data_IF_441820048231
#
_entry.id   IF_441820048231
#
_cell.length_a   1.000
_cell.length_b   1.000
_cell.length_c   1.000
_cell.angle_alpha   90.00
_cell.angle_beta   90.00
_cell.angle_gamma   90.00
#
_symmetry.space_group_name_H-M   'P 1'
#
loop_
_entity.id
_entity.type
_entity.pdbx_description
1 polymer ?
#
# COMPACT_ATOMS: atom_id res chain seq x y z
N UNK A 1 -23.51 -31.03 20.95
CA UNK A 1 -23.45 -30.96 22.27
C UNK A 1 -22.10 -29.93 22.78
N UNK A 2 -22.94 -29.15 22.93
CA UNK A 2 -21.75 -28.35 23.87
C UNK A 2 -20.24 -28.42 23.73
N UNK A 3 -20.02 -26.71 22.29
CA UNK A 3 -18.96 -26.05 22.58
C UNK A 3 -19.00 -24.95 22.78
N UNK A 4 -19.37 -24.52 24.07
CA UNK A 4 -19.27 -23.07 24.93
C UNK A 4 -18.35 -23.38 25.93
N UNK A 5 -17.46 -24.06 26.01
CA UNK A 5 -16.70 -23.91 27.38
C UNK A 5 -15.05 -23.81 27.37
N UNK A 6 -14.98 -22.75 26.34
CA UNK A 6 -13.20 -22.54 26.04
C UNK A 6 -13.29 -21.12 26.18
N UNK A 7 -14.12 -20.51 26.83
CA UNK A 7 -13.52 -18.83 26.76
C UNK A 7 -13.26 -18.30 28.18
N UNK A 8 -13.28 -18.93 29.00
CA UNK A 8 -12.92 -19.01 30.88
C UNK A 8 -11.82 -19.67 30.93
N UNK A 9 -10.85 -19.36 30.54
CA UNK A 9 -9.38 -20.20 31.12
C UNK A 9 -9.30 -19.29 32.90
N UNK A 10 -9.94 -20.27 33.78
CA UNK A 10 -9.67 -19.65 35.23
C UNK A 10 -8.13 -18.94 34.80
N UNK A 11 -8.17 -18.02 35.45
CA UNK A 11 -7.05 -17.37 35.96
C UNK A 11 -6.05 -18.00 37.04
N UNK A 12 -5.34 -19.02 36.59
CA UNK A 12 -4.96 -20.04 37.59
C UNK A 12 -3.45 -19.45 37.96
N UNK A 13 -3.35 -18.91 39.55
CA UNK A 13 -2.04 -18.58 40.14
C UNK A 13 -0.99 -19.49 39.59
N UNK A 14 0.01 -18.97 39.01
CA UNK A 14 1.25 -19.46 38.52
C UNK A 14 1.84 -20.25 39.83
N UNK A 15 1.60 -21.57 39.58
CA UNK A 15 2.18 -22.49 40.94
C UNK A 15 3.89 -22.93 40.93
N UNK A 16 4.07 -23.00 39.08
CA UNK A 16 5.69 -23.03 38.99
C UNK A 16 6.47 -22.22 38.01
N UNK A 17 7.81 -22.09 38.35
CA UNK A 17 8.60 -20.97 37.54
C UNK A 17 8.40 -21.15 36.35
N UNK A 18 7.94 -21.94 35.15
CA UNK A 18 7.92 -21.81 34.05
C UNK A 18 6.20 -21.19 33.54
N UNK A 19 5.11 -21.02 34.78
CA UNK A 19 3.98 -20.10 35.10
C UNK A 19 4.38 -19.08 35.26
N UNK A 20 5.25 -18.89 35.97
CA UNK A 20 5.76 -17.26 36.11
C UNK A 20 6.22 -16.77 34.91
N UNK A 21 6.94 -16.89 34.11
CA UNK A 21 7.54 -16.98 33.05
C UNK A 21 6.40 -16.93 31.73
N UNK A 22 5.47 -17.54 31.65
CA UNK A 22 4.53 -17.86 30.72
C UNK A 22 3.44 -16.27 31.39
N UNK A 23 3.25 -16.12 32.22
CA UNK A 23 2.46 -14.92 32.62
C UNK A 23 3.12 -13.20 32.48
N UNK A 24 4.42 -13.77 32.68
CA UNK A 24 5.12 -12.12 32.48
C UNK A 24 5.63 -12.22 30.91
N UNK A 25 5.71 -12.92 30.69
CA UNK A 25 5.31 -13.05 29.16
C UNK A 25 4.25 -12.25 28.59
N UNK A 26 2.83 -13.32 29.03
CA UNK A 26 1.98 -12.81 28.17
C UNK A 26 1.51 -11.12 28.81
N UNK A 27 1.73 -10.97 29.81
CA UNK A 27 1.78 -9.60 30.90
C UNK A 27 2.37 -8.46 29.82
N UNK A 28 3.64 -9.07 29.23
CA UNK A 28 4.47 -7.87 28.18
C UNK A 28 3.66 -8.04 26.65
N UNK A 29 3.58 -8.96 26.36
CA UNK A 29 2.79 -9.09 24.77
C UNK A 29 1.26 -8.45 25.10
N UNK A 30 0.66 -8.36 25.61
CA UNK A 30 -0.32 -7.42 26.35
C UNK A 30 -0.11 -5.76 26.38
N UNK A 31 0.99 -5.20 27.36
CA UNK A 31 1.32 -4.40 27.59
C UNK A 31 2.05 -3.60 25.77
N UNK A 32 2.74 -4.40 25.40
CA UNK A 32 3.01 -4.16 23.45
C UNK A 32 1.85 -4.16 22.68
N UNK A 33 1.05 -4.94 23.17
CA UNK A 33 -0.04 -4.77 22.03
C UNK A 33 -1.12 -3.34 22.40
N UNK A 34 -1.22 -3.01 23.88
CA UNK A 34 -2.19 -2.02 24.54
C UNK A 34 -1.15 -0.66 23.66
N UNK A 35 0.01 -0.38 24.28
CA UNK A 35 1.04 0.53 23.62
C UNK A 35 0.71 0.92 22.06
N UNK A 36 0.80 -0.31 21.27
CA UNK A 36 0.69 -0.30 19.61
C UNK A 36 -0.63 0.26 19.41
N UNK A 37 -1.42 -0.18 20.15
CA UNK A 37 -3.02 0.72 19.37
C UNK A 37 -3.26 1.97 20.06
N UNK A 38 -2.67 2.47 21.63
CA UNK A 38 -2.79 3.77 21.54
C UNK A 38 -1.91 4.40 21.07
N UNK A 39 -0.74 4.57 20.54
CA UNK A 39 -0.05 5.02 19.90
C UNK A 39 -1.00 5.24 18.82
N UNK A 40 -1.41 4.51 18.19
CA UNK A 40 -2.30 4.76 16.78
C UNK A 40 -3.65 5.49 16.98
N UNK A 41 -4.17 5.44 17.95
CA UNK A 41 -5.59 6.65 18.50
C UNK A 41 -4.64 7.51 18.84
N UNK A 42 -3.21 7.75 19.59
CA UNK A 42 -2.83 9.10 20.02
C UNK A 42 -2.60 10.21 18.48
N UNK A 43 -2.31 9.16 17.37
CA UNK A 43 -1.68 9.79 16.30
C UNK A 43 -3.19 10.54 15.72
N UNK A 44 -4.08 9.47 15.42
CA UNK A 44 -5.18 9.73 14.80
C UNK A 44 -5.60 11.19 15.37
N UNK A 45 -5.93 11.25 16.72
CA UNK A 45 -6.30 12.20 17.86
C UNK A 45 -5.45 13.72 17.59
N UNK A 46 -4.26 13.41 17.65
CA UNK A 46 -3.38 14.55 17.36
C UNK A 46 -3.56 14.95 15.41
N UNK A 47 -3.75 13.99 14.47
CA UNK A 47 -3.93 14.65 13.52
C UNK A 47 -5.24 15.02 12.95
N UNK A 48 -6.31 14.82 13.72
CA UNK A 48 -7.66 15.34 13.68
C UNK A 48 -7.99 16.85 14.30
N UNK A 49 -7.43 16.51 15.87
CA UNK A 49 -6.94 18.28 16.50
C UNK A 49 -6.27 19.05 16.17
N UNK A 50 -5.41 18.52 15.39
CA UNK A 50 -4.35 20.04 13.94
C UNK A 50 -5.06 20.10 13.02
N UNK A 51 -6.02 19.09 12.09
CA UNK A 51 -6.14 19.02 10.85
C UNK A 51 -7.82 19.78 10.50
N UNK A 52 -8.46 19.40 11.54
CA UNK A 52 -9.90 20.47 11.46
C UNK A 52 -9.69 21.45 11.70
N UNK A 53 -8.97 22.18 12.29
CA UNK A 53 -9.01 23.94 12.60
C UNK A 53 -8.96 24.65 11.43
N UNK A 54 -8.03 23.86 10.39
CA UNK A 54 -7.89 24.20 9.03
C UNK A 54 -9.11 24.39 8.13
N UNK A 55 -9.46 22.69 7.86
CA UNK A 55 -10.86 22.81 7.22
C UNK A 55 -12.01 24.09 7.71
N UNK A 56 -12.34 24.44 9.13
CA UNK A 56 -13.10 25.33 9.20
C UNK A 56 -12.43 26.67 8.49
N UNK A 57 -11.79 27.16 8.87
CA UNK A 57 -11.16 28.58 8.34
C UNK A 57 -11.23 28.48 6.79
N UNK A 58 -10.71 27.11 6.03
CA UNK A 58 -10.69 27.42 4.64
C UNK A 58 -11.79 27.01 3.89
N UNK A 59 -13.07 25.88 4.83
CA UNK A 59 -13.88 25.76 4.34
C UNK A 59 -14.04 24.27 3.72
N UNK A 60 -14.68 23.45 4.10
CA UNK A 60 -14.29 22.04 3.63
C UNK A 60 -14.50 21.95 1.56
N UNK A 61 -15.35 22.21 1.36
CA UNK A 61 -15.67 22.12 -0.06
C UNK A 61 -14.14 23.03 -1.18
N UNK A 62 -14.54 23.82 -0.31
CA UNK A 62 -12.64 24.45 -0.93
C UNK A 62 -11.71 24.01 -0.64
N UNK A 63 -11.24 23.42 0.57
CA UNK A 63 -10.10 22.70 0.23
C UNK A 63 -10.10 21.46 -0.35
N UNK A 64 -11.65 20.59 -0.59
CA UNK A 64 -10.80 18.67 -0.82
C UNK A 64 -10.97 19.61 -2.46
N UNK A 65 -12.25 20.39 -3.25
CA UNK A 65 -12.48 20.51 -4.45
C UNK A 65 -11.73 21.72 -5.72
N UNK A 66 -11.00 22.38 -4.40
CA UNK A 66 -9.96 23.16 -4.61
C UNK A 66 -9.13 22.86 -5.73
N UNK A 67 -8.96 23.46 -6.61
CA UNK A 67 -7.69 23.20 -7.93
C UNK A 67 -6.52 24.23 -7.62
N UNK A 68 -6.21 25.04 -6.66
CA UNK A 68 -4.83 25.54 -6.72
C UNK A 68 -4.90 25.51 -5.12
N UNK A 69 -3.41 25.27 -5.49
CA UNK A 69 -2.08 24.89 -4.21
C UNK A 69 -0.98 25.89 -4.46
N UNK A 70 -1.52 27.03 -3.36
CA UNK A 70 -0.53 28.22 -3.08
C UNK A 70 -0.35 28.75 -1.69
N UNK A 71 0.13 28.35 -1.24
CA UNK A 71 0.45 28.25 0.65
C UNK A 71 1.08 29.12 1.06
N UNK A 72 2.03 29.81 0.23
CA UNK A 72 3.29 30.92 0.41
C UNK A 72 2.51 32.41 -0.18
N UNK A 73 1.59 32.04 -0.72
CA UNK A 73 1.10 33.37 -1.84
C UNK A 73 0.88 34.19 -0.90
N UNK A 74 0.46 35.45 -1.14
CA UNK A 74 0.31 37.02 -0.58
C UNK A 74 -1.30 36.50 -0.11
N UNK A 75 -1.72 36.29 -1.20
CA UNK A 75 -3.26 35.26 -0.79
C UNK A 75 -3.49 33.69 -0.94
N UNK A 76 -3.45 33.17 0.66
CA UNK A 76 -2.57 31.75 0.55
C UNK A 76 -4.27 30.62 0.00
N UNK A 77 -4.30 30.08 -1.27
CA UNK A 77 -4.98 28.72 -1.76
C UNK A 77 -4.76 27.34 -1.30
N UNK A 78 -5.56 26.78 -0.67
CA UNK A 78 -5.56 25.61 -0.14
C UNK A 78 -6.07 24.70 -0.36
N UNK A 79 -6.21 24.48 -2.00
CA UNK A 79 -7.02 23.17 -2.79
C UNK A 79 -6.39 22.15 -2.99
N UNK A 80 -6.77 20.83 -2.84
CA UNK A 80 -5.97 19.91 -2.83
C UNK A 80 -6.59 18.91 -3.71
N UNK A 81 -7.42 19.24 -4.51
CA UNK A 81 -7.79 18.29 -5.61
C UNK A 81 -7.23 17.66 -6.85
N UNK A 82 -6.10 18.42 -6.82
CA UNK A 82 -4.96 17.85 -7.83
C UNK A 82 -3.91 16.85 -7.08
N UNK A 83 -3.90 17.16 -6.05
CA UNK A 83 -3.04 15.83 -4.95
C UNK A 83 -3.72 14.67 -4.97
N UNK A 84 -5.19 15.05 -4.45
CA UNK A 84 -5.99 13.53 -4.49
C UNK A 84 -6.28 12.69 -5.76
N UNK A 85 -6.28 13.88 -7.20
CA UNK A 85 -6.66 13.36 -8.32
C UNK A 85 -5.18 12.17 -8.69
N UNK A 86 -4.17 13.13 -8.19
CA UNK A 86 -2.76 12.52 -8.83
C UNK A 86 -2.31 11.25 -7.38
N UNK A 87 -2.44 10.88 -6.43
CA UNK A 87 -2.95 9.94 -5.49
C UNK A 87 -3.34 8.62 -6.28
N UNK A 88 -4.68 8.69 -6.90
CA UNK A 88 -5.69 7.86 -6.76
C UNK A 88 -5.07 7.28 -8.09
N UNK A 89 -4.70 8.50 -9.65
CA UNK A 89 -4.38 7.88 -10.92
C UNK A 89 -2.88 7.32 -10.44
N UNK A 90 -2.17 7.20 -9.89
CA UNK A 90 -0.37 7.14 -9.84
C UNK A 90 -1.13 5.64 -9.04
N UNK A 91 -1.76 5.46 -7.70
CA UNK A 91 -2.28 4.13 -7.52
C UNK A 91 -2.42 3.52 -8.34
N UNK A 92 -3.42 3.68 -9.00
CA UNK A 92 -4.21 3.08 -9.96
C UNK A 92 -3.72 2.50 -10.84
N UNK A 93 -2.80 3.45 -11.48
CA UNK A 93 -1.91 3.01 -12.81
C UNK A 93 -0.94 2.48 -11.93
N UNK A 94 -0.39 2.01 -11.12
CA UNK A 94 0.59 1.13 -10.46
C UNK A 94 0.08 0.08 -9.81
N UNK A 95 -1.25 -0.01 -9.46
CA UNK A 95 -1.87 -1.35 -9.43
C UNK A 95 -2.35 -2.05 -11.00
N UNK A 96 -2.52 -1.30 -11.65
CA UNK A 96 -2.78 -2.17 -13.21
C UNK A 96 -1.87 -3.07 -13.67
N UNK A 97 -0.69 -1.86 -13.43
CA UNK A 97 0.64 -2.57 -13.82
C UNK A 97 1.04 -3.51 -12.70
N UNK A 98 1.38 -3.65 -11.51
CA UNK A 98 2.30 -4.09 -10.43
C UNK A 98 1.46 -5.89 -10.44
N UNK A 99 -0.45 -5.64 -10.29
CA UNK A 99 -1.00 -6.47 -9.60
C UNK A 99 -0.77 -7.70 -10.55
N UNK A 100 -0.94 -7.16 -12.35
CA UNK A 100 -0.93 -8.28 -13.46
C UNK A 100 0.32 -8.90 -13.46
N UNK A 101 1.71 -8.03 -13.02
CA UNK A 101 2.82 -8.92 -13.39
C UNK A 101 3.36 -9.46 -12.14
N UNK A 102 2.57 -9.10 -10.87
CA UNK A 102 3.14 -9.97 -9.54
C UNK A 102 2.31 -11.06 -9.39
N UNK A 103 1.18 -10.68 -9.74
CA UNK A 103 0.46 -12.28 -9.78
C UNK A 103 0.68 -13.55 -10.76
N UNK A 104 1.40 -13.14 -11.91
CA UNK A 104 2.09 -14.02 -12.61
C UNK A 104 3.33 -14.04 -12.61
N UNK A 105 4.02 -13.83 -12.37
CA UNK A 105 5.45 -14.18 -11.52
C UNK A 105 4.95 -14.70 -10.12
N UNK A 106 4.45 -14.73 -9.17
CA UNK A 106 4.00 -15.88 -8.15
C UNK A 106 3.55 -16.66 -8.55
N UNK A 107 2.81 -17.07 -9.60
CA UNK A 107 1.90 -18.24 -9.93
C UNK A 107 3.31 -18.84 -10.85
N UNK A 108 4.44 -18.54 -11.79
CA UNK A 108 5.05 -19.04 -12.36
C UNK A 108 6.27 -19.49 -11.39
N UNK A 109 6.62 -18.75 -10.13
CA UNK A 109 7.53 -19.32 -8.99
C UNK A 109 6.99 -20.69 -8.04
N UNK A 110 5.43 -20.18 -8.38
CA UNK A 110 4.98 -21.40 -7.06
C UNK A 110 4.37 -22.72 -8.01
N UNK A 111 4.39 -22.59 -9.68
CA UNK A 111 3.51 -23.48 -9.90
C UNK A 111 4.89 -24.41 -11.18
N UNK A 112 5.22 -23.05 -12.35
CA UNK A 112 6.44 -23.87 -13.12
C UNK A 112 7.75 -23.40 -12.60
N UNK A 113 8.30 -22.23 -12.19
CA UNK A 113 9.80 -22.61 -11.68
C UNK A 113 10.70 -24.10 -11.34
N UNK A 114 11.51 -24.39 -12.45
CA UNK A 114 12.42 -25.21 -11.34
C UNK A 114 13.24 -24.50 -10.27
N UNK A 115 13.88 -25.80 -9.20
CA UNK A 115 14.31 -24.93 -7.76
C UNK A 115 15.48 -23.88 -8.15
N UNK A 116 16.17 -23.97 -9.16
CA UNK A 116 17.19 -23.35 -8.84
C UNK A 116 16.83 -21.64 -9.91
N UNK A 117 16.04 -21.47 -10.95
CA UNK A 117 15.28 -20.16 -11.23
C UNK A 117 13.94 -19.71 -9.76
N UNK A 118 13.73 -20.32 -9.14
CA UNK A 118 12.67 -20.00 -7.78
C UNK A 118 14.03 -19.27 -7.17
N UNK A 119 14.90 -19.77 -6.55
CA UNK A 119 15.76 -19.82 -6.04
C UNK A 119 16.00 -18.19 -6.14
N UNK A 120 17.12 -17.76 -7.41
CA UNK A 120 17.41 -16.43 -7.66
C UNK A 120 16.24 -15.70 -7.80
N UNK A 121 15.07 -16.25 -8.35
CA UNK A 121 13.99 -15.11 -8.04
C UNK A 121 13.64 -14.24 -7.26
N UNK A 122 13.40 -15.31 -6.14
CA UNK A 122 13.02 -15.35 -4.68
C UNK A 122 13.94 -14.61 -4.01
N UNK A 123 15.01 -14.79 -4.03
CA UNK A 123 16.43 -13.77 -3.44
C UNK A 123 16.46 -12.63 -4.34
N UNK A 124 16.25 -12.05 -5.61
CA UNK A 124 16.08 -10.83 -6.00
C UNK A 124 14.80 -9.55 -6.03
N UNK A 125 13.45 -10.78 -5.35
CA UNK A 125 12.32 -10.29 -4.62
C UNK A 125 12.75 -9.54 -3.36
N UNK A 126 13.29 -10.81 -2.66
CA UNK A 126 13.71 -10.19 -1.28
C UNK A 126 14.41 -9.06 -0.92
N UNK A 127 15.50 -8.94 -1.87
CA UNK A 127 16.61 -8.06 -1.96
C UNK A 127 15.81 -6.77 -2.18
N UNK A 128 15.22 -6.80 -3.48
CA UNK A 128 14.40 -5.70 -3.78
C UNK A 128 13.39 -4.78 -2.61
N UNK A 129 12.56 -6.12 -1.72
CA UNK A 129 12.12 -5.47 -0.84
C UNK A 129 12.86 -4.56 0.45
N UNK A 130 14.00 -4.89 0.17
CA UNK A 130 14.91 -4.59 1.31
C UNK A 130 15.36 -3.16 0.98
N UNK A 131 15.49 -2.78 -0.29
CA UNK A 131 16.24 -1.23 -0.80
C UNK A 131 15.29 -0.41 -0.13
N UNK A 132 15.96 1.07 0.53
CA UNK A 132 15.10 1.76 0.98
C UNK A 132 14.22 2.55 0.09
N UNK A 133 12.99 3.13 -0.16
CA UNK A 133 12.78 3.84 -1.32
C UNK A 133 13.10 4.74 -1.87
N UNK A 134 13.51 5.49 -1.01
CA UNK A 134 14.47 7.11 -1.58
C UNK A 134 15.66 6.25 -2.61
N UNK A 135 16.13 5.08 -2.45
CA UNK A 135 17.40 4.52 -3.66
C UNK A 135 16.37 4.36 -5.03
N UNK A 136 15.05 3.38 -4.82
CA UNK A 136 14.22 3.32 -6.12
C UNK A 136 13.95 5.28 -6.75
N UNK A 137 13.54 5.86 -6.16
CA UNK A 137 13.25 7.12 -6.24
C UNK A 137 14.53 7.77 -6.64
N UNK A 138 15.95 7.52 -6.17
CA UNK A 138 17.42 8.49 -6.86
C UNK A 138 17.24 7.96 -8.38
N UNK A 139 17.57 6.50 -8.49
CA UNK A 139 17.35 5.63 -9.47
C UNK A 139 16.55 5.89 -10.65
N UNK A 140 15.17 6.17 -10.32
CA UNK A 140 13.90 6.42 -11.12
C UNK A 140 14.36 7.74 -11.50
N UNK A 141 14.96 9.26 -10.19
CA UNK A 141 15.38 10.23 -11.06
C UNK A 141 16.31 10.37 -12.10
N UNK A 142 17.50 9.21 -11.74
CA UNK A 142 18.57 9.45 -12.88
C UNK A 142 18.97 8.05 -14.24
N UNK A 143 17.48 7.15 -14.14
CA UNK A 143 17.39 6.49 -15.24
C UNK A 143 16.04 6.57 -15.86
N UNK A 144 15.22 6.51 -15.12
CA UNK A 144 13.63 6.36 -15.47
C UNK A 144 13.18 7.89 -15.96
N UNK A 145 13.67 8.83 -15.76
CA UNK A 145 13.17 10.53 -15.68
C UNK A 145 13.30 10.83 -16.78
N UNK A 146 14.85 10.66 -17.47
CA UNK A 146 15.52 11.04 -18.84
C UNK A 146 15.27 10.02 -19.79
N UNK A 147 14.80 8.38 -18.98
CA UNK A 147 14.52 7.73 -20.30
C UNK A 147 13.19 7.97 -20.67
N UNK A 148 12.11 8.85 -19.98
CA UNK A 148 11.01 9.14 -20.55
C UNK A 148 10.85 10.49 -21.15
N UNK A 149 12.03 11.35 -20.76
CA UNK A 149 12.02 12.47 -21.28
C UNK A 149 12.42 12.06 -22.84
N UNK A 150 13.95 11.02 -22.87
CA UNK A 150 13.80 10.85 -24.14
C UNK A 150 13.41 10.33 -24.91
N UNK A 151 12.40 9.39 -24.62
CA UNK A 151 11.38 8.48 -25.44
C UNK A 151 10.29 8.85 -25.98
N UNK A 152 9.40 9.84 -25.69
CA UNK A 152 8.23 11.00 -25.47
C UNK A 152 8.66 12.17 -26.01
N UNK A 153 9.75 12.32 -25.80
CA UNK A 153 9.91 14.20 -26.65
C UNK A 153 9.43 14.95 -25.71
N UNK A 154 10.07 14.82 -24.90
CA UNK A 154 9.24 15.63 -23.33
C UNK A 154 10.59 16.58 -22.87
N UNK A 155 10.51 17.84 -22.20
CA UNK A 155 11.29 18.46 -21.85
C UNK A 155 11.62 18.33 -20.70
N UNK A 156 10.65 17.57 -19.57
CA UNK A 156 11.04 16.77 -18.72
C UNK A 156 10.24 15.47 -18.41
N UNK A 157 10.82 14.30 -18.05
CA UNK A 157 10.97 13.27 -17.69
C UNK A 157 10.02 12.78 -16.19
N UNK A 158 9.96 13.92 -15.51
CA UNK A 158 9.63 13.86 -13.92
C UNK A 158 8.13 14.08 -14.40
N UNK A 159 7.34 13.16 -14.04
CA UNK A 159 6.16 13.10 -14.36
C UNK A 159 5.20 12.21 -13.68
N UNK A 160 4.34 12.10 -13.70
CA UNK A 160 2.78 10.93 -13.19
C UNK A 160 3.73 9.17 -13.90
N UNK A 161 4.09 9.44 -14.95
CA UNK A 161 4.15 8.30 -15.66
C UNK A 161 5.05 7.64 -15.10
N UNK A 162 6.15 8.63 -14.25
CA UNK A 162 7.76 7.81 -14.17
C UNK A 162 6.95 7.24 -12.32
N UNK A 163 6.18 8.42 -11.79
CA UNK A 163 5.82 7.84 -10.52
C UNK A 163 5.14 6.52 -10.32
N UNK A 164 4.27 6.24 -11.39
CA UNK A 164 3.23 5.02 -11.60
C UNK A 164 4.43 4.08 -12.07
N UNK A 165 5.64 4.12 -12.54
CA UNK A 165 6.50 2.89 -13.59
C UNK A 165 7.57 2.59 -11.91
N UNK A 166 7.83 3.80 -11.22
CA UNK A 166 8.99 3.60 -9.90
C UNK A 166 7.46 2.58 -8.75
N UNK A 167 6.11 3.02 -8.43
CA UNK A 167 5.39 2.54 -7.83
C UNK A 167 4.79 1.24 -8.01
N UNK A 168 5.18 1.18 -9.69
CA UNK A 168 4.82 -0.31 -9.96
C UNK A 168 5.77 -1.76 -9.51
N UNK A 169 6.81 -1.03 -9.64
CA UNK A 169 8.49 -2.06 -9.13
C UNK A 169 8.34 -2.15 -7.74
N UNK A 170 7.79 -1.12 -6.77
CA UNK A 170 7.82 -0.98 -5.51
C UNK A 170 7.19 -2.06 -4.61
N UNK A 171 5.49 -2.30 -5.54
CA UNK A 171 4.58 -2.96 -4.94
C UNK A 171 4.99 -4.32 -5.51
N UNK A 172 5.89 -4.97 -6.19
CA UNK A 172 5.85 -6.21 -6.74
C UNK A 172 5.90 -7.12 -5.68
N UNK A 173 7.26 -6.43 -4.22
CA UNK A 173 8.16 -7.76 -3.72
C UNK A 173 6.77 -8.16 -2.81
N UNK A 174 5.50 -7.21 -2.32
CA UNK A 174 4.43 -7.65 -1.75
C UNK A 174 4.03 -8.90 -2.58
N UNK A 175 3.83 -8.08 -3.26
CA UNK A 175 1.94 -8.82 -4.02
C UNK A 175 3.21 -10.87 -4.41
N UNK A 176 4.23 -10.21 -4.97
CA UNK A 176 4.86 -11.72 -5.30
C UNK A 176 5.25 -12.45 -3.83
N UNK A 177 5.59 -11.84 -3.14
CA UNK A 177 5.66 -12.98 -1.43
C UNK A 177 4.51 -13.20 -0.87
N UNK A 178 3.52 -12.58 -0.77
CA UNK A 178 2.37 -13.06 0.18
C UNK A 178 1.47 -14.28 -0.88
N UNK A 179 1.45 -13.82 -2.77
CA UNK A 179 0.58 -14.72 -3.34
C UNK A 179 1.63 -15.64 -3.81
N UNK A 180 2.66 -15.98 -3.53
CA UNK A 180 3.51 -17.37 -3.57
C UNK A 180 3.37 -18.19 -2.16
N UNK A 181 3.44 -17.44 -1.20
CA UNK A 181 2.69 -17.94 0.21
C UNK A 181 1.61 -18.59 0.08
N UNK A 182 0.49 -18.13 -0.40
CA UNK A 182 -0.72 -18.38 -0.38
C UNK A 182 -1.23 -19.47 -1.51
N UNK A 183 -0.36 -19.45 -2.66
CA UNK A 183 -0.39 -20.39 -3.32
C UNK A 183 0.20 -21.74 -3.77
N UNK A 184 1.15 -21.53 -2.50
CA UNK A 184 2.18 -22.96 -1.39
C UNK A 184 1.06 -23.67 -0.85
N UNK A 185 -0.18 -22.67 -0.12
CA UNK A 185 -0.78 -23.20 0.79
C UNK A 185 -2.07 -24.09 0.50
N UNK A 186 -2.33 -23.94 -1.11
CA UNK A 186 -3.54 -24.60 -1.36
C UNK A 186 -2.88 -26.39 -1.33
N UNK A 187 -3.89 -27.15 -0.96
CA UNK A 187 -4.01 -28.36 -1.15
C UNK A 187 -3.33 -29.31 -1.93
N UNK A 188 -2.62 -29.85 -2.47
CA UNK A 188 -1.90 -30.29 -3.50
C UNK A 188 -3.52 -31.71 -4.16
N UNK A 189 -4.40 -32.13 -3.73
CA UNK A 189 -5.18 -33.10 -3.72
C UNK A 189 -6.34 -31.99 -4.91
N UNK A 190 -6.04 -30.93 -4.71
CA UNK A 190 -6.94 -29.60 -5.07
C UNK A 190 -6.59 -30.04 -6.89
N UNK A 191 -4.89 -29.85 -7.17
CA UNK A 191 -4.25 -29.91 -8.26
C UNK A 191 -4.63 -31.29 -8.51
N UNK A 192 -4.07 -32.21 -8.13
CA UNK A 192 -4.59 -33.58 -8.38
C UNK A 192 -5.28 -33.77 -8.98
N UNK A 193 -6.52 -33.72 -8.32
CA UNK A 193 -7.95 -34.03 -9.04
C UNK A 193 -8.50 -33.35 -10.42
N UNK A 194 -8.00 -32.42 -10.33
CA UNK A 194 -7.89 -31.82 -11.66
C UNK A 194 -7.15 -32.22 -12.96
N UNK A 195 -5.86 -32.44 -12.95
CA UNK A 195 -5.11 -33.24 -13.33
C UNK A 195 -5.75 -34.49 -14.06
N UNK A 196 -6.15 -35.65 -13.00
CA UNK A 196 -6.91 -36.69 -12.79
C UNK A 196 -8.27 -36.54 -13.96
N UNK A 197 -8.97 -35.69 -13.95
CA UNK A 197 -9.64 -34.91 -14.82
C UNK A 197 -9.53 -34.56 -16.04
N UNK A 198 -8.21 -34.94 -16.17
CA UNK A 198 -7.40 -34.29 -17.91
C UNK A 198 -6.90 -32.99 -18.19
N UNK A 199 -7.29 -31.97 -17.20
CA UNK A 199 -6.98 -30.61 -17.22
C UNK A 199 -5.24 -30.54 -17.40
N UNK A 200 -4.89 -29.60 -17.90
CA UNK A 200 -3.61 -29.29 -18.42
C UNK A 200 -2.98 -28.44 -17.30
N UNK A 201 -1.60 -28.52 -16.98
CA UNK A 201 -0.78 -28.06 -15.77
C UNK A 201 -1.47 -26.39 -16.09
N UNK A 202 -1.72 -25.50 -16.58
CA UNK A 202 -1.99 -24.54 -16.78
C UNK A 202 -2.93 -23.93 -16.75
N UNK A 203 -4.40 -24.58 -16.91
CA UNK A 203 -5.56 -24.45 -16.48
C UNK A 203 -6.16 -25.14 -15.34
N UNK A 204 -5.19 -26.31 -14.56
CA UNK A 204 -4.87 -26.20 -13.03
C UNK A 204 -4.63 -24.80 -12.31
N UNK A 205 -3.49 -24.53 -13.40
CA UNK A 205 -3.07 -23.31 -12.18
C UNK A 205 -4.11 -22.08 -12.08
N UNK A 206 -4.31 -22.07 -13.34
CA UNK A 206 -5.22 -20.69 -13.02
C UNK A 206 -6.55 -21.14 -12.76
N UNK A 207 -7.35 -21.98 -12.87
CA UNK A 207 -8.96 -22.67 -12.68
C UNK A 207 -8.89 -22.95 -11.45
N UNK A 208 -7.60 -23.65 -10.83
CA UNK A 208 -8.43 -24.56 -9.14
C UNK A 208 -7.15 -23.65 -8.59
N UNK A 209 -5.78 -23.42 -8.49
CA UNK A 209 -4.84 -23.20 -7.46
C UNK A 209 -4.95 -21.46 -7.53
N UNK A 210 -5.01 -20.81 -9.01
CA UNK A 210 -5.35 -19.27 -7.85
C UNK A 210 -6.87 -18.97 -7.64
N UNK A 211 -7.67 -19.54 -8.20
CA UNK A 211 -9.32 -19.58 -7.50
C UNK A 211 -9.19 -19.81 -5.69
N UNK A 212 -8.61 -21.20 -5.42
CA UNK A 212 -8.46 -21.43 -4.13
C UNK A 212 -7.73 -20.61 -2.92
N UNK A 213 -6.82 -20.15 -3.73
CA UNK A 213 -5.31 -19.25 -2.97
C UNK A 213 -6.24 -17.50 -3.18
N UNK A 214 -7.40 -17.33 -3.55
CA UNK A 214 -7.46 -16.00 -4.19
C UNK A 214 -7.79 -15.21 -2.69
N UNK A 215 -8.15 -15.39 -1.33
CA UNK A 215 -7.95 -14.68 -0.14
C UNK A 215 -6.99 -14.52 0.01
N UNK A 216 -5.63 -14.99 0.19
CA UNK A 216 -4.68 -14.52 0.11
C UNK A 216 -3.40 -13.72 -0.82
N UNK A 217 -4.03 -14.04 -2.02
CA UNK A 217 -3.49 -13.46 -3.12
C UNK A 217 -4.26 -11.87 -2.90
N UNK A 218 -5.33 -12.08 -2.49
CA UNK A 218 -6.30 -10.94 -2.27
C UNK A 218 -5.08 -9.40 -1.30
N UNK A 219 -5.43 -10.60 0.01
CA UNK A 219 -4.27 -9.67 0.77
C UNK A 219 -2.96 -9.30 0.62
N UNK A 220 -2.10 -10.01 -0.34
CA UNK A 220 -1.12 -9.67 -1.03
C UNK A 220 -1.06 -8.35 -1.59
N UNK A 221 -2.41 -8.02 -2.63
CA UNK A 221 -2.76 -7.08 -3.49
C UNK A 221 -3.24 -6.12 -2.58
N UNK A 222 -3.68 -5.73 -1.51
CA UNK A 222 -4.02 -5.38 -0.73
C UNK A 222 -2.81 -4.36 0.27
N UNK A 223 -2.17 -5.17 1.15
CA UNK A 223 -0.39 -5.01 0.91
C UNK A 223 0.06 -3.78 0.13
N UNK A 224 0.08 -4.15 -0.97
CA UNK A 224 0.78 -3.79 -2.22
C UNK A 224 0.11 -1.89 -2.35
N UNK A 225 -0.98 -2.45 -2.97
CA UNK A 225 -1.83 -0.94 -2.89
C UNK A 225 -1.46 -0.11 -1.73
N UNK A 226 -1.68 -0.45 -0.39
CA UNK A 226 -1.54 0.39 0.80
C UNK A 226 0.03 0.74 0.85
N UNK A 227 1.18 0.22 0.15
CA UNK A 227 2.37 0.32 0.04
C UNK A 227 2.58 1.52 -1.10
N UNK A 228 1.81 1.92 -2.13
CA UNK A 228 1.61 2.57 -2.79
C UNK A 228 1.06 3.96 -2.56
N UNK A 229 0.19 4.02 -1.70
CA UNK A 229 -0.61 5.34 -1.38
C UNK A 229 0.21 5.57 -0.47
N UNK A 230 0.79 5.38 0.32
CA UNK A 230 1.72 5.36 1.57
C UNK A 230 3.10 6.20 1.19
N UNK A 231 3.39 5.80 -0.05
CA UNK A 231 4.90 6.34 -0.61
C UNK A 231 5.09 7.83 -0.83
N UNK A 232 5.88 8.57 -0.34
CA UNK A 232 6.32 9.41 -0.21
C UNK A 232 7.96 10.06 -0.98
N UNK A 233 8.28 9.29 -0.39
CA UNK A 233 10.17 9.92 -0.75
C UNK A 233 10.68 9.10 -2.27
N UNK A 234 10.16 8.26 -2.48
CA UNK A 234 10.84 7.76 -4.20
C UNK A 234 9.56 8.63 -4.87
N UNK A 235 8.49 8.39 -4.82
CA UNK A 235 7.54 9.68 -5.81
C UNK A 235 7.66 11.05 -5.58
N UNK A 236 8.35 11.38 -4.96
CA UNK A 236 8.95 13.09 -4.59
C UNK A 236 10.18 12.90 -5.29
N UNK A 237 10.84 12.02 -5.54
CA UNK A 237 11.87 12.38 -6.61
C UNK A 237 11.59 12.48 -7.96
N UNK A 238 10.53 11.47 -8.76
CA UNK A 238 10.34 11.13 -9.61
C UNK A 238 8.64 11.72 -10.05
N UNK A 239 7.82 12.52 -9.65
CA UNK A 239 6.88 13.00 -9.36
C UNK A 239 6.63 14.61 -10.71
N UNK A 240 7.95 14.86 -9.90
CA UNK A 240 7.89 16.60 -10.31
C UNK A 240 7.60 17.81 -9.39
N UNK A 241 6.78 17.00 -8.56
CA UNK A 241 6.38 17.83 -7.48
C UNK A 241 5.78 19.53 -7.94
N UNK A 242 5.16 19.74 -8.85
CA UNK A 242 4.24 20.63 -9.46
C UNK A 242 2.70 20.70 -8.88
N UNK A 243 1.73 21.50 -8.22
CA UNK A 243 0.50 21.45 -7.82
C UNK A 243 -0.71 21.47 -9.00
N UNK A 244 -0.15 20.81 -10.25
CA UNK A 244 -0.50 21.00 -11.00
C UNK A 244 -2.14 20.02 -10.75
N UNK A 245 -3.39 19.91 -12.20
CA UNK A 245 -4.35 18.75 -12.44
C UNK A 245 -3.54 17.73 -13.42
N UNK A 246 -3.97 16.67 -13.05
CA UNK A 246 -2.88 15.46 -13.65
C UNK A 246 -3.74 15.28 -15.31
N UNK A 247 -3.99 16.34 -16.12
CA UNK A 247 -4.74 16.21 -17.30
C UNK A 247 -3.62 15.57 -17.99
N UNK A 248 -2.60 14.87 -17.97
CA UNK A 248 -1.70 14.16 -18.66
C UNK A 248 -0.98 13.20 -17.71
N UNK A 249 -0.84 11.74 -18.21
CA UNK A 249 0.08 11.51 -17.70
C UNK A 249 1.65 12.25 -17.69
N UNK A 250 1.84 12.48 -18.82
CA UNK A 250 3.66 13.45 -18.85
C UNK A 250 3.69 14.55 -17.97
N UNK A 251 2.13 14.64 -17.16
CA UNK A 251 1.77 15.79 -16.48
C UNK A 251 3.02 16.28 -15.28
N UNK A 252 4.21 16.83 -14.93
CA UNK A 252 4.61 17.16 -13.42
C UNK A 252 3.59 17.34 -12.27
N UNK A 253 3.33 16.73 -11.60
CA UNK A 253 2.04 16.31 -10.38
C UNK A 253 2.61 16.25 -9.04
N UNK A 254 1.59 16.47 -7.75
CA UNK A 254 2.59 16.51 -6.28
C UNK A 254 1.05 15.17 -5.84
N UNK A 255 1.63 14.16 -5.32
CA UNK A 255 0.68 13.56 -4.14
C UNK A 255 0.72 13.89 -2.87
N UNK A 256 -0.45 13.46 -2.20
CA UNK A 256 -0.80 13.93 -0.88
C UNK A 256 0.02 13.65 -0.19
N UNK A 257 0.82 12.12 -0.36
CA UNK A 257 2.16 12.38 0.62
C UNK A 257 3.29 13.09 0.54
N UNK A 258 3.72 13.27 -0.66
CA UNK A 258 4.48 13.95 -1.36
C UNK A 258 4.29 15.81 -1.26
N UNK A 259 3.61 16.39 -1.00
CA UNK A 259 2.67 17.70 -0.11
C UNK A 259 2.83 17.49 0.61
N UNK A 260 2.67 16.96 1.97
CA UNK A 260 3.27 16.98 3.41
C UNK A 260 4.31 16.64 3.19
N UNK A 261 5.39 15.43 3.05
CA UNK A 261 6.91 15.48 3.32
C UNK A 261 7.50 16.80 2.85
N UNK A 262 7.32 17.33 2.03
CA UNK A 262 8.05 18.61 0.98
C UNK A 262 7.88 20.16 1.79
N UNK A 263 6.59 19.69 2.49
CA UNK A 263 6.57 21.40 3.24
C UNK A 263 6.50 21.63 4.60
N UNK A 264 6.15 20.20 4.98
CA UNK A 264 6.09 20.38 6.33
C UNK A 264 7.18 20.59 7.45
N UNK A 265 8.76 20.11 6.67
CA UNK A 265 9.52 20.68 7.60
C UNK A 265 9.68 22.30 7.88
N UNK A 266 9.56 22.95 7.09
CA UNK A 266 8.87 24.64 7.47
C UNK A 266 7.71 25.42 7.05
N UNK A 267 7.00 24.78 7.21
CA UNK A 267 5.35 25.03 7.62
C UNK A 267 5.48 25.93 8.54
N UNK A 268 4.53 27.09 9.15
CA UNK A 268 4.00 27.47 10.17
C UNK A 268 2.56 27.65 9.65
N UNK A 269 1.49 27.89 11.17
CA UNK A 269 0.31 28.68 10.76
C UNK A 269 -0.48 28.12 10.11
N UNK A 270 -1.04 28.57 9.63
CA UNK A 270 -2.32 27.79 8.73
C UNK A 270 -1.89 27.28 7.73
N UNK A 271 -0.54 27.42 7.33
CA UNK A 271 0.18 26.49 6.28
C UNK A 271 0.19 24.78 7.02
N UNK A 272 0.79 24.69 8.27
CA UNK A 272 0.86 23.95 8.83
C UNK A 272 -0.17 23.36 8.99
N UNK A 273 -0.93 23.96 9.64
CA UNK A 273 -2.50 23.06 10.07
C UNK A 273 -3.13 22.27 8.48
N UNK A 274 -2.91 22.94 6.76
CA UNK A 274 -3.60 22.73 6.24
C UNK A 274 -2.86 21.20 5.80
N UNK A 275 -1.61 21.24 5.99
CA UNK A 275 -0.66 19.80 5.74
C UNK A 275 -1.46 18.96 6.70
N UNK A 276 -1.70 19.33 7.79
CA UNK A 276 -2.32 17.95 8.94
C UNK A 276 -3.83 17.39 8.36
N UNK A 277 -4.38 18.48 7.60
CA UNK A 277 -5.70 18.66 6.84
C UNK A 277 -5.46 17.70 5.62
N UNK A 278 -4.34 17.66 4.98
CA UNK A 278 -3.71 16.53 4.01
C UNK A 278 -3.80 15.02 4.35
N UNK A 279 -2.98 15.27 5.96
CA UNK A 279 -2.61 13.74 6.20
C UNK A 279 -3.89 13.12 6.58
N UNK A 280 -4.90 14.03 7.59
CA UNK A 280 -6.05 13.50 7.46
C UNK A 280 -7.15 12.77 6.74
N UNK A 281 -6.83 13.66 5.65
CA UNK A 281 -7.51 13.46 4.01
C UNK A 281 -7.09 12.50 3.57
N UNK A 282 -5.41 11.82 3.60
CA UNK A 282 -4.66 10.49 3.14
C UNK A 282 -5.29 9.40 4.23
N UNK A 283 -5.39 9.51 5.50
CA UNK A 283 -5.58 8.91 6.34
C UNK A 283 -7.28 8.02 5.89
N UNK A 284 -8.54 8.96 5.68
CA UNK A 284 -9.94 8.53 5.60
C UNK A 284 -9.46 7.98 4.31
N UNK A 285 -8.66 8.14 3.20
CA UNK A 285 -8.61 8.04 1.96
C UNK A 285 -8.13 6.70 2.13
N UNK A 286 -7.28 6.13 3.03
CA UNK A 286 -6.52 4.78 3.07
C UNK A 286 -7.77 4.01 3.89
N UNK A 287 -8.31 4.21 4.33
CA UNK A 287 -9.18 3.62 5.47
C UNK A 287 -10.11 3.55 4.72
N UNK A 288 -11.38 3.86 3.69
CA UNK A 288 -11.93 3.60 2.58
C UNK A 288 -11.30 2.81 1.72
N UNK A 289 -10.17 2.99 1.38
CA UNK A 289 -9.90 2.03 0.23
C UNK A 289 -9.56 0.81 0.60
N UNK A 290 -9.25 0.56 2.25
CA UNK A 290 -9.26 -0.82 2.76
C UNK A 290 -10.16 -1.32 3.18
N UNK A 291 -11.40 -0.48 2.97
CA UNK A 291 -12.79 -0.45 3.21
C UNK A 291 -13.99 -1.49 2.41
N UNK A 292 -13.30 -0.68 0.82
CA UNK A 292 -13.71 -1.07 -0.46
C UNK A 292 -13.16 -2.44 -0.36
N UNK A 293 -11.73 -2.31 -0.54
CA UNK A 293 -11.09 -4.01 -0.88
C UNK A 293 -11.42 -4.91 -0.29
N UNK A 294 -11.58 -4.51 1.00
CA UNK A 294 -11.84 -6.24 2.42
C UNK A 294 -13.43 -6.29 2.08
N UNK A 295 -14.49 -5.42 1.22
CA UNK A 295 -15.70 -6.15 0.94
C UNK A 295 -15.79 -6.67 -0.19
N UNK A 296 -15.03 -6.15 -1.53
CA UNK A 296 -14.45 -6.73 -2.71
C UNK A 296 -14.32 -8.25 -2.34
N UNK A 297 -13.11 -8.32 -1.75
CA UNK A 297 -12.49 -9.64 -1.99
C UNK A 297 -13.00 -10.47 -0.44
N UNK A 298 -14.06 -10.03 0.60
CA UNK A 298 -14.81 -10.73 1.36
C UNK A 298 -16.15 -11.12 0.42
N UNK A 299 -16.66 -10.47 -0.47
CA UNK A 299 -18.32 -10.50 -1.02
C UNK A 299 -17.80 -12.03 -2.16
N UNK A 300 -16.72 -12.26 -2.42
CA UNK A 300 -16.42 -13.43 -3.57
C UNK A 300 -16.56 -14.71 -2.63
N UNK A 301 -16.51 -14.80 -1.22
CA UNK A 301 -16.50 -15.90 -0.22
C UNK A 301 -17.62 -16.68 0.23
N UNK A 302 -18.98 -15.87 0.03
CA UNK A 302 -19.93 -15.91 0.70
C UNK A 302 -21.06 -17.06 -0.16
N UNK A 303 -20.46 -17.43 -1.58
CA UNK A 303 -21.40 -18.38 -2.53
C UNK A 303 -21.01 -19.92 -2.26
N UNK A 304 -20.22 -20.27 -1.47
CA UNK A 304 -19.40 -21.15 -1.21
C UNK A 304 -20.23 -22.24 -0.15
#
# INVERSE_FOLDING_TARGET
MNKKSSILRRVQLPRTPADWLEAMMNFIFFLCGMLAVGCVVLITVYMVLSGVPAIHKIGLFRFLLGTEWASTAADPKFGILPFILSSVYGTLGATLIGVPVGLLTAVFLSKAAGPKVRTVVVTAIELLSGIPSVVFGLLGMQVLVPAVAKTFGKASGACLLSAIVVLSIMILPSIVSVSVTALNAVPPEYEQGSLALGATDTETWFKISVPAAKSGIAAGIVLGIGRAIGEAMAVMMVAGNSPNMPDSVFRSVTFLTTAIAKEMSYAGGLQRQALFSIALVLFVFIMIINVVLNVVLKGGSRDE
#
